data_IF_919593627265
#
_entry.id   IF_919593627265
#
_cell.length_a   1.000
_cell.length_b   1.000
_cell.length_c   1.000
_cell.angle_alpha   90.00
_cell.angle_beta   90.00
_cell.angle_gamma   90.00
#
_symmetry.space_group_name_H-M   'P 1'
#
loop_
_entity.id
_entity.type
_entity.pdbx_description
1 polymer ?
#
# COMPACT_ATOMS: atom_id res chain seq x y z
N UNK A 1 -51.48 15.44 49.25
CA UNK A 1 -50.22 15.67 49.01
C UNK A 1 -48.87 16.24 50.21
N UNK A 2 -48.51 15.38 50.64
CA UNK A 2 -47.91 15.63 52.03
C UNK A 2 -46.24 16.19 51.71
N UNK A 3 -46.21 17.37 52.27
CA UNK A 3 -44.38 17.76 51.30
C UNK A 3 -43.25 16.89 51.71
N UNK A 4 -43.19 15.63 52.99
CA UNK A 4 -42.54 14.46 52.69
C UNK A 4 -42.96 13.74 51.50
N UNK A 5 -44.17 13.36 50.60
CA UNK A 5 -44.55 12.50 49.64
C UNK A 5 -43.30 13.63 48.46
N UNK A 6 -43.36 14.38 48.24
CA UNK A 6 -43.16 15.79 47.04
C UNK A 6 -41.26 15.44 47.27
N UNK A 7 -40.91 15.51 48.90
CA UNK A 7 -39.60 15.43 48.64
C UNK A 7 -38.76 13.57 48.43
N UNK A 8 -39.33 12.83 48.79
CA UNK A 8 -39.23 11.62 48.14
C UNK A 8 -39.70 11.13 46.47
N UNK A 9 -40.01 11.85 45.85
CA UNK A 9 -40.50 11.99 44.50
C UNK A 9 -39.05 12.85 43.70
N UNK A 10 -38.66 13.74 44.55
CA UNK A 10 -37.96 14.72 44.05
C UNK A 10 -36.46 14.00 43.79
N UNK A 11 -36.03 13.18 45.39
CA UNK A 11 -35.27 12.31 45.49
C UNK A 11 -34.98 11.08 44.77
N UNK A 12 -36.32 10.54 44.26
CA UNK A 12 -36.61 9.50 43.25
C UNK A 12 -35.58 9.87 42.20
N UNK A 13 -36.06 10.86 41.65
CA UNK A 13 -36.25 11.53 40.28
C UNK A 13 -34.78 12.00 40.01
N UNK A 14 -33.93 12.63 41.33
CA UNK A 14 -32.66 12.82 41.06
C UNK A 14 -31.50 11.44 41.26
N UNK A 15 -32.05 10.34 41.93
CA UNK A 15 -31.31 9.11 41.67
C UNK A 15 -31.48 8.38 39.91
N UNK A 16 -32.63 8.45 39.66
CA UNK A 16 -33.00 7.87 38.34
C UNK A 16 -32.20 8.92 37.40
N UNK A 17 -31.94 10.28 37.17
CA UNK A 17 -31.24 10.78 36.69
C UNK A 17 -29.78 10.97 36.61
N UNK A 18 -28.76 10.32 38.46
CA UNK A 18 -27.64 10.04 38.32
C UNK A 18 -27.15 8.46 37.59
N UNK A 19 -28.26 7.62 37.49
CA UNK A 19 -27.88 6.34 37.09
C UNK A 19 -27.95 6.39 35.55
N UNK A 20 -27.71 7.52 34.38
CA UNK A 20 -27.38 7.78 32.99
C UNK A 20 -26.28 7.14 33.16
N UNK A 21 -26.27 5.89 32.21
CA UNK A 21 -25.11 4.68 32.09
C UNK A 21 -24.45 5.90 31.24
N UNK A 22 -23.05 5.96 31.71
CA UNK A 22 -22.16 6.46 30.79
C UNK A 22 -22.09 5.86 29.30
N UNK A 23 -22.71 6.54 28.37
CA UNK A 23 -22.31 5.59 27.14
C UNK A 23 -20.80 5.50 26.91
N UNK A 24 -20.23 4.20 26.97
CA UNK A 24 -18.83 3.92 26.47
C UNK A 24 -18.85 3.98 25.28
N UNK A 25 -18.50 4.88 24.58
CA UNK A 25 -17.84 4.76 23.64
C UNK A 25 -17.20 3.86 22.99
N UNK A 26 -17.49 3.02 22.31
CA UNK A 26 -16.67 1.76 21.42
C UNK A 26 -15.42 2.47 21.17
N UNK A 27 -14.40 2.58 21.99
CA UNK A 27 -13.16 3.05 21.69
C UNK A 27 -12.45 2.03 20.09
N UNK A 28 -12.59 2.80 18.98
CA UNK A 28 -11.54 2.16 17.94
C UNK A 28 -9.88 1.46 18.34
N UNK A 29 -10.41 0.25 17.72
CA UNK A 29 -8.69 -0.02 17.79
C UNK A 29 -7.72 0.56 17.77
N UNK A 30 -6.89 0.09 18.37
CA UNK A 30 -5.33 1.51 18.50
C UNK A 30 -4.61 0.13 17.49
N UNK A 31 -3.68 0.86 16.46
CA UNK A 31 -3.46 -0.08 15.75
C UNK A 31 -1.45 0.08 15.67
N UNK A 32 -1.32 0.73 16.42
CA UNK A 32 -0.14 1.49 16.73
C UNK A 32 0.82 0.56 16.70
N UNK A 33 0.97 -0.49 17.48
CA UNK A 33 1.98 -1.59 17.80
C UNK A 33 1.90 -2.18 16.52
N UNK A 34 0.98 -2.90 15.69
CA UNK A 34 0.63 -4.02 14.27
C UNK A 34 1.85 -3.16 13.74
N UNK A 35 1.44 -1.65 13.25
CA UNK A 35 2.24 -0.74 12.35
C UNK A 35 3.70 -0.69 13.05
N UNK A 36 3.91 -0.70 13.95
CA UNK A 36 5.27 -0.72 14.15
C UNK A 36 6.16 -1.82 13.93
N UNK A 37 5.27 -2.90 13.74
CA UNK A 37 6.37 -4.37 14.05
C UNK A 37 6.21 -4.68 12.63
N UNK A 38 5.29 -4.09 11.80
CA UNK A 38 4.99 -4.86 10.03
C UNK A 38 5.75 -4.16 9.36
N UNK A 39 5.49 -2.22 9.68
CA UNK A 39 6.05 -1.39 8.90
C UNK A 39 8.04 -1.62 8.16
N UNK A 40 8.51 -1.82 9.17
CA UNK A 40 9.93 -2.24 8.75
C UNK A 40 10.32 -3.27 7.38
N UNK A 41 9.04 -4.45 7.63
CA UNK A 41 9.34 -5.26 6.57
C UNK A 41 8.26 -4.67 5.11
N UNK A 42 7.78 -3.19 5.40
CA UNK A 42 6.89 -3.06 4.10
C UNK A 42 8.53 -2.62 3.34
N UNK A 43 8.29 -2.69 1.65
CA UNK A 43 9.36 -1.51 1.19
C UNK A 43 8.66 -1.01 0.03
N UNK A 44 9.41 -0.29 -0.10
CA UNK A 44 8.82 1.10 -1.90
C UNK A 44 9.64 0.10 -2.81
N UNK A 45 8.93 -0.42 -4.04
CA UNK A 45 9.45 -0.64 -5.05
C UNK A 45 9.43 0.32 -6.01
N UNK A 46 11.06 0.91 -6.90
CA UNK A 46 10.77 1.73 -7.82
C UNK A 46 11.75 0.91 -8.47
N UNK A 47 10.98 1.57 -10.29
CA UNK A 47 11.24 1.04 -11.18
C UNK A 47 11.43 1.78 -12.69
N UNK A 48 12.45 1.41 -13.28
CA UNK A 48 12.67 2.10 -14.32
C UNK A 48 12.93 1.23 -15.12
N UNK A 49 12.16 2.00 -16.72
CA UNK A 49 11.78 0.70 -17.95
C UNK A 49 11.55 2.54 -19.25
N UNK A 50 12.45 1.41 -20.51
CA UNK A 50 12.29 2.61 -21.25
C UNK A 50 11.49 2.00 -22.35
N UNK A 51 11.19 3.08 -23.20
CA UNK A 51 10.14 2.70 -24.20
C UNK A 51 8.63 2.51 -23.74
N UNK A 52 7.49 2.40 -24.73
CA UNK A 52 6.05 2.54 -24.64
C UNK A 52 5.54 1.56 -23.62
N UNK A 53 4.50 1.82 -23.06
CA UNK A 53 4.06 1.06 -22.02
C UNK A 53 3.30 -0.32 -22.70
N UNK A 54 3.61 -1.49 -22.15
CA UNK A 54 2.66 -2.44 -22.58
C UNK A 54 1.16 -2.18 -22.76
N UNK A 55 1.21 -2.77 -24.23
CA UNK A 55 -0.53 -2.37 -24.03
C UNK A 55 -0.81 -1.00 -24.67
N UNK A 56 -0.10 -0.12 -24.94
CA UNK A 56 0.16 1.52 -25.57
C UNK A 56 0.67 1.65 -26.90
N UNK A 57 0.44 0.38 -27.54
CA UNK A 57 1.30 0.29 -29.09
C UNK A 57 0.94 2.18 -28.95
N UNK A 58 1.82 3.02 -29.24
CA UNK A 58 2.15 4.34 -30.06
C UNK A 58 1.95 3.96 -32.29
N UNK A 59 1.06 4.72 -32.58
CA UNK A 59 0.74 3.92 -34.23
C UNK A 59 2.45 4.11 -34.64
N UNK A 60 2.80 3.24 -35.36
CA UNK A 60 3.89 3.22 -35.99
C UNK A 60 3.79 4.62 -36.81
N UNK A 61 5.29 5.43 -36.53
CA UNK A 61 5.57 6.40 -37.70
C UNK A 61 4.40 6.45 -39.44
N UNK A 62 4.96 5.02 -39.78
CA UNK A 62 3.94 4.72 -40.99
C UNK A 62 2.79 4.70 -41.21
N UNK A 63 2.16 4.59 -40.03
CA UNK A 63 0.42 4.47 -39.36
C UNK A 63 -0.16 5.94 -39.11
N UNK A 64 0.72 6.75 -39.11
CA UNK A 64 0.28 8.08 -38.62
C UNK A 64 -0.23 9.20 -39.56
N UNK A 65 -1.37 9.82 -39.92
CA UNK A 65 -1.52 10.71 -40.66
C UNK A 65 -0.72 11.69 -40.56
N UNK A 66 -0.77 12.28 -41.81
CA UNK A 66 0.55 13.38 -42.27
C UNK A 66 0.48 14.57 -41.44
N UNK A 67 0.04 14.93 -41.43
CA UNK A 67 -0.81 16.36 -40.04
C UNK A 67 -0.01 15.87 -38.40
N UNK A 68 0.08 14.66 -38.18
CA UNK A 68 0.13 14.46 -36.89
C UNK A 68 1.81 14.29 -37.18
N UNK A 69 2.37 13.76 -38.23
CA UNK A 69 3.94 13.45 -38.46
C UNK A 69 4.39 14.87 -38.13
N UNK A 70 3.84 15.87 -38.73
CA UNK A 70 4.35 17.20 -39.19
C UNK A 70 4.17 17.68 -37.64
N UNK A 71 3.22 17.93 -36.96
CA UNK A 71 2.77 18.36 -35.77
C UNK A 71 4.12 18.20 -34.74
N UNK A 72 4.44 16.44 -35.09
CA UNK A 72 5.61 16.35 -34.03
C UNK A 72 6.96 16.60 -34.49
N UNK A 73 7.25 16.30 -36.01
CA UNK A 73 8.41 16.58 -36.16
C UNK A 73 8.58 18.49 -36.02
N UNK A 74 7.55 19.33 -35.90
CA UNK A 74 7.99 20.82 -35.48
C UNK A 74 8.06 20.98 -34.20
N UNK A 75 7.51 20.26 -33.60
CA UNK A 75 8.26 19.68 -31.68
C UNK A 75 8.99 19.39 -31.48
N UNK A 76 10.02 18.83 -32.32
CA UNK A 76 11.17 18.68 -31.57
C UNK A 76 11.66 17.17 -31.78
N UNK A 77 10.90 16.55 -32.95
CA UNK A 77 11.31 15.18 -33.36
C UNK A 77 10.90 14.01 -32.42
N UNK A 78 11.25 12.44 -33.02
CA UNK A 78 11.12 11.29 -31.97
C UNK A 78 11.79 11.83 -30.97
N UNK A 79 10.60 11.94 -29.83
CA UNK A 79 10.94 12.24 -28.42
C UNK A 79 12.21 10.64 -28.28
N UNK A 80 13.27 10.98 -27.84
CA UNK A 80 14.30 9.95 -26.99
C UNK A 80 13.54 9.16 -26.02
N UNK A 81 13.52 7.93 -26.02
CA UNK A 81 12.55 6.84 -25.04
C UNK A 81 12.65 7.66 -24.06
N UNK A 82 11.61 7.75 -23.54
CA UNK A 82 11.13 8.51 -21.83
C UNK A 82 11.57 7.70 -21.07
N UNK A 83 12.74 7.36 -20.08
CA UNK A 83 13.11 6.62 -19.08
C UNK A 83 11.57 6.79 -18.07
N UNK A 84 10.59 5.81 -17.93
CA UNK A 84 9.96 5.64 -17.34
C UNK A 84 9.88 5.33 -15.75
N UNK A 85 9.74 6.08 -14.53
CA UNK A 85 10.02 5.70 -13.07
C UNK A 85 8.51 5.42 -12.90
N UNK A 86 8.03 3.96 -12.37
CA UNK A 86 6.83 3.28 -11.59
C UNK A 86 7.54 3.15 -10.39
N UNK A 87 6.47 2.99 -9.41
CA UNK A 87 6.48 3.05 -7.94
C UNK A 87 5.23 2.34 -7.64
N UNK A 88 5.73 1.07 -6.14
CA UNK A 88 4.88 0.47 -5.96
C UNK A 88 5.28 0.04 -4.50
N UNK A 89 4.54 -1.14 -4.14
CA UNK A 89 4.98 -1.63 -2.54
C UNK A 89 5.45 -3.14 -1.95
N UNK A 90 5.93 -3.24 -1.58
CA UNK A 90 6.07 -4.83 -1.72
C UNK A 90 6.67 -5.01 0.12
N UNK A 91 6.71 -6.26 0.32
CA UNK A 91 7.27 -6.57 1.59
C UNK A 91 8.40 -8.27 1.90
N UNK A 92 9.54 -7.68 2.48
CA UNK A 92 10.20 -8.90 3.20
C UNK A 92 9.53 -10.05 3.39
N UNK A 93 9.88 -11.37 3.00
CA UNK A 93 9.63 -12.61 3.40
C UNK A 93 10.70 -13.63 3.56
N UNK A 94 11.76 -13.25 4.00
CA UNK A 94 12.97 -14.07 4.20
C UNK A 94 14.52 -12.51 4.79
N UNK A 95 14.86 -12.80 5.68
CA UNK A 95 16.17 -12.19 6.10
C UNK A 95 16.89 -12.12 5.19
N UNK A 96 17.16 -13.44 4.46
CA UNK A 96 18.21 -13.04 3.21
C UNK A 96 18.04 -12.40 1.82
N UNK A 97 16.98 -11.75 2.18
CA UNK A 97 16.55 -10.68 0.78
C UNK A 97 15.18 -10.79 -0.11
N UNK A 98 14.34 -12.46 0.27
CA UNK A 98 12.87 -12.41 -0.66
C UNK A 98 12.13 -11.25 -0.25
N UNK A 99 11.65 -10.55 -1.40
CA UNK A 99 10.62 -9.63 -1.26
C UNK A 99 9.92 -10.22 -2.43
N UNK A 100 8.23 -9.91 -1.82
CA UNK A 100 6.93 -10.13 -2.72
C UNK A 100 6.77 -8.74 -3.35
N UNK A 101 6.27 -8.39 -4.43
CA UNK A 101 5.29 -6.97 -4.55
C UNK A 101 3.99 -7.98 -6.00
N UNK A 102 3.74 -7.03 -6.51
CA UNK A 102 2.78 -6.95 -7.47
C UNK A 102 3.21 -7.74 -9.05
N UNK A 103 3.20 -8.20 -9.88
CA UNK A 103 3.67 -8.64 -10.97
C UNK A 103 3.65 -7.48 -11.93
N UNK A 104 2.29 -6.34 -11.78
CA UNK A 104 2.12 -5.27 -12.97
C UNK A 104 2.90 -3.83 -11.87
N UNK A 105 3.68 -4.43 -10.72
CA UNK A 105 4.67 -3.20 -10.48
C UNK A 105 5.78 -3.21 -11.33
N UNK A 106 6.78 -4.28 -11.47
CA UNK A 106 7.55 -4.68 -12.70
C UNK A 106 8.01 -5.36 -13.67
N UNK A 107 6.64 -5.25 -14.09
CA UNK A 107 6.29 -6.07 -15.64
C UNK A 107 7.35 -4.69 -16.52
N UNK A 108 8.15 -5.37 -17.61
CA UNK A 108 8.70 -4.71 -18.38
C UNK A 108 9.55 -3.37 -17.99
N UNK A 109 9.84 -3.60 -16.78
CA UNK A 109 11.43 -2.87 -15.49
C UNK A 109 12.34 -3.51 -16.42
N UNK A 110 13.02 -2.56 -16.65
CA UNK A 110 14.80 -2.55 -17.16
C UNK A 110 15.37 -2.91 -15.96
N UNK A 111 15.34 -1.77 -14.59
CA UNK A 111 15.99 -1.65 -13.24
C UNK A 111 14.82 -1.81 -12.01
N UNK A 112 15.15 -2.68 -11.19
CA UNK A 112 14.47 -2.59 -10.06
C UNK A 112 15.17 -2.03 -8.76
N UNK A 113 14.78 -0.65 -8.54
CA UNK A 113 15.38 -0.80 -6.73
C UNK A 113 14.33 -0.66 -6.04
N UNK A 114 14.83 -1.62 -4.71
CA UNK A 114 14.06 -1.59 -3.67
C UNK A 114 14.61 -0.84 -2.06
N UNK A 115 13.67 -0.19 -1.34
CA UNK A 115 14.11 1.15 -0.61
C UNK A 115 13.43 0.50 0.67
N UNK A 116 14.07 0.17 1.65
CA UNK A 116 13.11 0.02 2.89
C UNK A 116 13.00 1.46 3.87
N UNK A 117 12.59 0.82 4.81
CA UNK A 117 11.39 1.83 5.64
C UNK A 117 12.86 2.85 6.39
N UNK A 118 14.21 2.18 7.02
CA UNK A 118 15.13 2.79 6.74
C UNK A 118 16.02 3.75 5.74
N UNK A 119 15.71 3.86 4.80
CA UNK A 119 15.90 4.43 3.63
C UNK A 119 17.29 4.02 3.11
N UNK A 120 17.85 2.41 3.27
CA UNK A 120 18.65 2.05 3.00
C UNK A 120 18.20 1.43 1.27
N UNK A 121 18.55 0.91 0.16
CA UNK A 121 18.56 1.07 -0.89
C UNK A 121 19.30 -0.02 -1.24
N UNK A 122 18.71 -0.72 -2.40
CA UNK A 122 19.00 -2.15 -3.02
C UNK A 122 18.54 -2.21 -4.52
N UNK A 123 19.47 -2.86 -5.31
CA UNK A 123 19.43 -3.48 -6.65
C UNK A 123 18.49 -5.00 -6.48
N UNK A 124 17.42 -4.70 -7.12
CA UNK A 124 16.68 -6.26 -6.75
C UNK A 124 16.89 -6.88 -7.70
N UNK A 125 16.77 -7.99 -8.13
CA UNK A 125 16.51 -8.87 -9.50
C UNK A 125 14.95 -9.96 -9.20
N UNK A 126 14.30 -9.74 -10.20
CA UNK A 126 12.98 -10.54 -10.44
C UNK A 126 13.22 -12.15 -10.95
N UNK A 127 13.12 -12.99 -9.31
CA UNK A 127 13.26 -14.11 -9.24
C UNK A 127 12.11 -15.09 -10.21
N UNK A 128 10.77 -14.30 -9.94
CA UNK A 128 9.86 -15.18 -10.82
C UNK A 128 8.81 -14.11 -10.65
N UNK A 129 7.94 -14.30 -11.52
CA UNK A 129 5.97 -13.96 -11.60
C UNK A 129 5.56 -14.85 -12.11
N UNK A 130 4.02 -14.13 -11.64
CA UNK A 130 2.77 -14.55 -11.53
C UNK A 130 1.86 -13.51 -12.20
N UNK A 131 1.65 -13.42 -13.39
CA UNK A 131 0.75 -12.60 -14.36
C UNK A 131 -0.86 -13.17 -13.67
N UNK A 132 -1.15 -14.42 -13.40
CA UNK A 132 -2.60 -14.64 -13.23
C UNK A 132 -2.91 -14.46 -11.97
N UNK A 133 -2.21 -14.59 -11.02
CA UNK A 133 -2.40 -13.84 -9.44
C UNK A 133 -1.63 -12.48 -9.30
N UNK A 134 -1.37 -11.91 -10.15
CA UNK A 134 -0.38 -10.32 -9.55
C UNK A 134 0.95 -10.45 -8.88
N UNK A 135 1.26 -11.60 -8.69
CA UNK A 135 2.77 -11.67 -8.20
C UNK A 135 4.06 -11.50 -8.72
N UNK A 136 4.77 -11.30 -7.89
CA UNK A 136 6.40 -11.40 -8.25
C UNK A 136 7.18 -11.21 -7.33
N UNK A 137 8.05 -12.00 -7.25
CA UNK A 137 9.05 -12.36 -6.43
C UNK A 137 10.55 -11.38 -6.92
N UNK A 138 10.83 -11.03 -5.85
CA UNK A 138 12.32 -10.35 -5.87
C UNK A 138 13.17 -10.82 -4.81
N UNK A 139 14.35 -10.62 -5.63
CA UNK A 139 15.55 -10.83 -4.53
C UNK A 139 16.69 -9.80 -4.56
N UNK A 140 17.38 -9.50 -3.38
CA UNK A 140 18.31 -8.48 -2.69
C UNK A 140 18.98 -9.10 -2.14
N UNK A 141 20.46 -8.37 -2.42
CA UNK A 141 21.65 -8.90 -1.81
C UNK A 141 21.67 -7.97 -0.73
N UNK A 142 20.44 -8.74 0.66
CA UNK A 142 20.71 -7.74 1.89
C UNK A 142 20.75 -9.14 2.71
N UNK A 143 20.71 -9.11 4.24
CA UNK A 143 20.76 -10.02 5.53
C UNK A 143 20.22 -9.14 6.77
N UNK A 144 19.91 -10.33 6.99
CA UNK A 144 19.34 -9.64 8.81
C UNK A 144 17.84 -8.46 8.35
N UNK A 145 17.46 -8.85 7.52
CA UNK A 145 16.24 -7.87 6.68
C UNK A 145 15.05 -8.24 8.07
N UNK A 146 14.30 -7.17 8.32
CA UNK A 146 13.01 -7.38 9.14
C UNK A 146 11.67 -8.06 8.19
N UNK A 147 11.27 -9.06 8.57
CA UNK A 147 10.53 -10.14 8.05
C UNK A 147 8.98 -9.66 8.41
N UNK A 148 7.82 -10.22 7.72
CA UNK A 148 6.57 -10.03 8.00
C UNK A 148 6.18 -11.15 7.70
N UNK A 149 5.95 -11.65 8.57
CA UNK A 149 5.27 -13.69 8.82
C UNK A 149 3.95 -13.26 8.10
N UNK A 150 3.86 -14.42 7.40
CA UNK A 150 2.58 -14.96 6.61
C UNK A 150 1.45 -15.50 7.40
N UNK A 151 0.70 -15.15 7.63
CA UNK A 151 -0.54 -15.73 7.79
C UNK A 151 -0.76 -17.17 7.43
N UNK A 152 -0.91 -17.97 8.44
CA UNK A 152 -0.80 -19.43 7.80
C UNK A 152 -2.30 -20.04 6.96
N UNK A 153 -3.58 -19.69 7.59
CA UNK A 153 -4.64 -19.99 6.89
C UNK A 153 -5.52 -18.57 6.46
N UNK A 154 -6.88 -18.84 5.93
CA UNK A 154 -8.05 -18.24 5.57
C UNK A 154 -8.68 -18.05 6.55
N UNK A 155 -8.31 -17.78 7.90
CA UNK A 155 -8.61 -17.41 9.61
C UNK A 155 -9.58 -16.51 9.39
N UNK A 156 -9.11 -15.78 8.48
CA UNK A 156 -10.35 -13.85 8.71
C UNK A 156 -11.61 -14.29 8.62
N UNK A 157 -12.11 -13.72 9.55
CA UNK A 157 -13.80 -13.28 9.61
C UNK A 157 -14.52 -12.46 8.86
N UNK A 158 -15.59 -12.31 8.04
CA UNK A 158 -15.41 -10.90 7.30
C UNK A 158 -16.54 -10.01 8.40
N UNK A 159 -15.98 -8.96 8.21
CA UNK A 159 -15.84 -7.97 9.45
C UNK A 159 -14.96 -7.55 10.90
N UNK A 160 -13.86 -8.63 10.69
CA UNK A 160 -12.82 -8.37 10.72
C UNK A 160 -12.03 -7.35 10.75
N UNK A 161 -11.27 -6.24 11.51
CA UNK A 161 -10.05 -5.07 11.14
C UNK A 161 -9.10 -5.72 10.30
N UNK A 162 -8.65 -5.26 9.00
CA UNK A 162 -7.79 -5.49 8.31
C UNK A 162 -6.48 -4.34 8.26
N UNK A 163 -5.22 -4.09 8.50
CA UNK A 163 -4.58 -2.97 7.96
C UNK A 163 -3.84 -2.97 6.23
N UNK A 164 -4.00 -2.24 5.40
CA UNK A 164 -3.32 -1.94 4.04
C UNK A 164 -1.89 -1.09 4.74
N UNK A 165 -0.64 -1.60 4.49
CA UNK A 165 0.60 -0.66 4.83
C UNK A 165 1.00 -0.47 3.49
N UNK A 166 1.44 0.71 2.85
CA UNK A 166 2.22 0.52 1.58
C UNK A 166 2.73 2.02 1.54
N UNK A 167 3.58 2.34 0.47
CA UNK A 167 3.98 3.56 0.01
C UNK A 167 3.51 3.74 -1.33
N UNK A 168 2.11 4.27 -1.19
CA UNK A 168 1.42 4.99 -2.46
C UNK A 168 2.07 5.88 -3.16
N UNK A 169 1.96 6.39 -4.01
CA UNK A 169 2.63 7.58 -5.17
C UNK A 169 3.83 8.64 -4.81
N UNK A 170 4.80 7.36 -3.68
CA UNK A 170 6.05 7.76 -3.69
C UNK A 170 5.77 8.44 -2.30
N UNK A 171 4.94 8.79 -1.46
CA UNK A 171 4.88 9.14 -0.22
C UNK A 171 5.91 8.09 0.47
N UNK A 172 5.77 8.41 2.06
CA UNK A 172 6.66 7.46 3.05
C UNK A 172 5.40 6.77 3.57
N UNK A 173 5.27 5.88 3.83
CA UNK A 173 4.62 3.95 4.37
C UNK A 173 2.80 5.17 4.87
N UNK A 174 2.00 4.92 3.85
CA UNK A 174 0.25 5.03 4.63
C UNK A 174 0.24 3.86 5.12
N UNK A 175 -0.97 3.88 6.00
CA UNK A 175 -1.96 2.85 6.38
C UNK A 175 -3.13 3.05 6.41
N UNK A 176 -3.78 2.24 5.94
CA UNK A 176 -5.56 2.27 6.00
C UNK A 176 -5.90 0.96 6.63
N UNK A 177 -6.86 1.59 7.51
CA UNK A 177 -7.86 0.24 8.09
C UNK A 177 -9.17 0.44 7.53
N UNK A 178 -9.75 -0.75 7.67
CA UNK A 178 -10.54 -1.54 7.05
C UNK A 178 -11.47 -2.14 7.65
N UNK A 179 -12.22 -3.27 7.30
CA UNK A 179 -12.92 -4.35 7.35
C UNK A 179 -13.27 -5.06 6.05
#
# INVERSE_FOLDING_TARGET
MTLLSRLIHITLFTALLLTGRAASAAQLPDFTDIVKQSSPAVVKIIVEASGPRPGQAQPAPEEMPEYLRRFFEFRGGPQTPRQRMGMGSGFVISEDGLIVTNNHVVEGADSVLVRMSDRREFDAQVVGTDPRSDLALLRVDATKLPVLELAPHDDLDVGEWVLAIGSPFGLDYSVTAGI
#
